data_IF_887078017866
#
_entry.id   IF_887078017866
#
_cell.length_a   1.000
_cell.length_b   1.000
_cell.length_c   1.000
_cell.angle_alpha   90.00
_cell.angle_beta   90.00
_cell.angle_gamma   90.00
#
_symmetry.space_group_name_H-M   'P 1'
#
loop_
_entity.id
_entity.type
_entity.pdbx_description
1 polymer ?
#
# COMPACT_ATOMS: atom_id res chain seq x y z
N UNK A 1 6.25 18.72 8.83
CA UNK A 1 7.48 17.55 7.27
C UNK A 1 9.10 17.64 7.26
N UNK A 2 9.75 16.79 7.68
CA UNK A 2 10.97 16.78 7.91
C UNK A 2 11.61 17.62 6.53
N UNK A 3 12.71 17.80 6.54
CA UNK A 3 13.69 18.62 5.21
C UNK A 3 13.34 17.52 4.03
N UNK A 4 14.06 16.50 4.66
CA UNK A 4 14.40 14.74 3.75
C UNK A 4 12.80 14.74 2.96
N UNK A 5 11.97 14.67 3.49
CA UNK A 5 10.61 14.17 2.94
C UNK A 5 10.28 15.31 1.82
N UNK A 6 10.46 16.51 1.71
CA UNK A 6 10.52 17.52 1.44
C UNK A 6 11.09 17.17 -0.06
N UNK A 7 12.50 17.49 0.00
CA UNK A 7 13.05 17.04 -1.22
C UNK A 7 12.87 15.66 -2.04
N UNK A 8 12.70 14.79 -1.11
CA UNK A 8 12.37 13.86 -1.50
C UNK A 8 11.21 13.36 -2.76
N UNK A 9 9.91 14.23 -2.14
CA UNK A 9 8.78 14.54 -2.51
C UNK A 9 9.06 15.35 -4.14
N UNK A 10 9.76 16.32 -3.86
CA UNK A 10 10.05 16.92 -5.13
C UNK A 10 10.96 16.15 -6.05
N UNK A 11 12.12 15.36 -5.54
CA UNK A 11 12.78 14.61 -7.19
C UNK A 11 11.82 13.77 -7.02
N UNK A 12 10.79 12.57 -6.69
CA UNK A 12 9.93 12.43 -6.97
C UNK A 12 9.15 12.42 -8.01
N UNK A 13 8.67 13.46 -7.67
CA UNK A 13 7.61 14.54 -8.67
C UNK A 13 8.02 15.01 -10.05
N UNK A 14 9.20 15.15 -9.69
CA UNK A 14 9.69 15.75 -11.45
C UNK A 14 10.53 14.51 -12.66
N UNK A 15 9.75 12.98 -11.62
CA UNK A 15 10.09 12.30 -12.22
C UNK A 15 9.18 11.09 -12.62
N UNK A 16 8.29 11.22 -11.93
CA UNK A 16 6.97 10.61 -11.89
C UNK A 16 5.50 11.17 -11.93
N UNK A 17 4.47 10.87 -12.75
CA UNK A 17 2.91 11.39 -12.20
C UNK A 17 2.83 11.03 -10.75
N UNK A 18 2.49 12.07 -9.73
CA UNK A 18 1.65 11.40 -8.89
C UNK A 18 0.26 10.83 -8.86
N UNK A 19 0.15 9.78 -8.00
CA UNK A 19 -1.17 8.88 -8.27
C UNK A 19 -1.91 8.74 -6.67
N UNK A 20 -3.11 9.01 -6.58
CA UNK A 20 -3.76 9.02 -5.44
C UNK A 20 -3.97 7.99 -5.17
N UNK A 21 -3.97 7.78 -3.71
CA UNK A 21 -3.68 6.95 -2.79
C UNK A 21 -5.28 5.69 -3.28
N UNK A 22 -6.26 6.31 -3.60
CA UNK A 22 -7.53 5.51 -4.02
C UNK A 22 -6.94 4.64 -5.21
N UNK A 23 -6.49 5.45 -6.35
CA UNK A 23 -5.90 4.59 -7.23
C UNK A 23 -5.00 3.59 -6.82
N UNK A 24 -4.19 3.97 -6.06
CA UNK A 24 -2.89 2.88 -5.43
C UNK A 24 -3.50 1.49 -5.21
N UNK A 25 -4.85 1.66 -4.64
CA UNK A 25 -5.47 0.49 -3.23
C UNK A 25 -6.17 -0.15 -4.64
N UNK A 26 -7.10 0.59 -5.10
CA UNK A 26 -7.92 -0.15 -6.78
C UNK A 26 -6.82 -0.91 -7.10
N UNK A 27 -5.59 -0.44 -7.71
CA UNK A 27 -5.08 -1.25 -8.55
C UNK A 27 -4.49 -2.59 -7.90
N UNK A 28 -4.05 -2.17 -6.43
CA UNK A 28 -3.40 -3.56 -5.46
C UNK A 28 -4.09 -4.21 -5.39
N UNK A 29 -5.88 -4.55 -5.41
CA UNK A 29 -6.98 -5.18 -4.78
C UNK A 29 -7.88 -4.92 -5.84
N UNK A 30 -7.85 -5.47 -7.38
CA UNK A 30 -8.73 -5.05 -8.57
C UNK A 30 -10.09 -5.86 -8.37
N UNK A 31 -9.59 -6.95 -7.54
CA UNK A 31 -10.91 -7.97 -7.36
C UNK A 31 -11.85 -7.77 -6.57
N UNK A 32 -11.83 -7.00 -5.45
CA UNK A 32 -12.72 -7.08 -4.00
C UNK A 32 -13.91 -6.93 -3.95
N UNK A 33 -14.34 -7.66 -4.81
CA UNK A 33 -16.10 -7.74 -4.91
C UNK A 33 -16.85 -8.28 -3.66
N UNK A 34 -17.92 -7.95 -2.99
CA UNK A 34 -18.74 -7.83 -2.07
C UNK A 34 -19.33 -9.55 -2.61
N UNK A 35 -19.19 -10.46 -1.82
CA UNK A 35 -20.12 -11.53 -1.84
C UNK A 35 -20.73 -12.40 -0.20
N UNK A 36 -21.67 -13.28 -0.49
CA UNK A 36 -22.02 -13.16 0.82
C UNK A 36 -21.22 -14.36 1.63
N UNK A 37 -20.68 -15.21 0.41
CA UNK A 37 -20.10 -16.30 0.38
C UNK A 37 -18.84 -16.32 0.79
N UNK A 38 -18.09 -14.70 0.74
CA UNK A 38 -16.96 -14.58 0.63
C UNK A 38 -15.71 -14.57 1.98
N UNK A 39 -16.39 -14.76 3.37
CA UNK A 39 -15.90 -15.01 4.06
C UNK A 39 -15.27 -16.66 4.56
N UNK A 40 -15.96 -17.03 3.75
CA UNK A 40 -16.30 -18.68 3.88
C UNK A 40 -15.32 -19.67 2.73
N UNK A 41 -15.74 -18.99 1.34
CA UNK A 41 -14.54 -19.32 0.71
C UNK A 41 -13.27 -18.98 0.27
N UNK A 42 -12.20 -19.53 -0.16
CA UNK A 42 -11.05 -19.13 -0.60
C UNK A 42 -10.59 -18.57 -1.66
N UNK A 43 -11.76 -18.84 -2.52
CA UNK A 43 -12.05 -18.13 -3.70
C UNK A 43 -11.49 -16.95 -4.14
N UNK A 44 -12.52 -16.04 -3.00
CA UNK A 44 -12.86 -14.76 -2.54
C UNK A 44 -11.69 -14.06 -1.30
N UNK A 45 -10.53 -13.95 -1.69
CA UNK A 45 -9.81 -13.44 -0.55
C UNK A 45 -10.32 -11.84 -0.41
N UNK A 46 -10.00 -11.88 0.83
CA UNK A 46 -10.55 -10.28 1.13
C UNK A 46 -9.51 -9.19 1.40
N UNK A 47 -9.05 -7.86 0.72
CA UNK A 47 -8.35 -7.15 0.92
C UNK A 47 -8.57 -6.28 2.57
N UNK A 48 -8.30 -6.01 3.87
CA UNK A 48 -7.99 -5.77 4.72
C UNK A 48 -7.41 -4.48 5.22
N UNK A 49 -7.47 -4.09 5.46
CA UNK A 49 -6.92 -2.54 6.36
C UNK A 49 -7.38 -1.65 7.70
N UNK A 50 -6.54 -1.32 8.37
CA UNK A 50 -6.20 -0.90 9.49
C UNK A 50 -5.88 0.66 9.01
N UNK A 51 -7.27 1.07 10.10
CA UNK A 51 -7.08 2.46 10.87
C UNK A 51 -7.25 2.74 12.18
N UNK A 52 -6.98 4.05 12.67
CA UNK A 52 -6.73 4.42 14.03
C UNK A 52 -7.70 5.29 14.33
N UNK A 53 -8.82 4.97 14.90
CA UNK A 53 -10.09 5.28 15.21
C UNK A 53 -10.07 6.18 17.21
N UNK A 54 -10.21 7.42 16.90
CA UNK A 54 -10.09 8.24 17.87
C UNK A 54 -11.33 7.90 18.89
N UNK A 55 -11.62 7.70 19.93
CA UNK A 55 -13.14 7.35 20.55
C UNK A 55 -13.81 8.53 21.41
N UNK A 56 -14.65 8.79 21.97
CA UNK A 56 -15.09 10.02 22.64
C UNK A 56 -14.51 10.10 23.51
N UNK A 57 -13.71 8.95 24.09
CA UNK A 57 -13.30 9.20 25.27
C UNK A 57 -11.82 8.94 25.38
N UNK A 58 -11.19 9.84 24.25
CA UNK A 58 -9.89 9.98 23.86
C UNK A 58 -8.96 8.71 23.51
N UNK A 59 -9.42 7.73 23.66
CA UNK A 59 -8.71 6.29 23.27
C UNK A 59 -8.32 6.26 21.97
N UNK A 60 -7.23 5.60 21.24
CA UNK A 60 -6.92 5.22 19.69
C UNK A 60 -6.87 4.03 20.15
N UNK A 61 -8.16 3.18 18.92
CA UNK A 61 -8.37 1.88 18.77
C UNK A 61 -7.89 1.94 17.33
N UNK A 62 -7.39 0.90 16.95
CA UNK A 62 -7.19 -0.25 15.78
C UNK A 62 -8.05 -0.51 15.33
N UNK A 63 -8.87 -0.10 14.46
CA UNK A 63 -10.09 -0.65 13.40
C UNK A 63 -9.58 -1.77 12.32
N UNK A 64 -10.10 -2.55 11.88
CA UNK A 64 -10.28 -3.52 10.83
C UNK A 64 -11.44 -3.17 9.96
N UNK A 65 -11.35 -2.80 8.84
CA UNK A 65 -12.28 -3.33 7.62
C UNK A 65 -11.73 -3.98 6.25
N UNK A 66 -12.82 -4.92 5.66
CA UNK A 66 -12.81 -5.14 4.30
C UNK A 66 -12.77 -3.93 2.87
N UNK A 67 -11.90 -4.38 2.63
CA UNK A 67 -11.79 -3.42 0.90
C UNK A 67 -12.74 -3.76 0.22
N UNK A 68 -14.13 -3.32 0.26
CA UNK A 68 -15.25 -3.80 -0.94
C UNK A 68 -14.95 -3.17 -1.92
N UNK A 69 -15.27 -3.40 -3.32
CA UNK A 69 -15.34 -2.63 -4.39
C UNK A 69 -16.10 -1.39 -4.33
N UNK A 70 -17.57 -2.40 -4.17
CA UNK A 70 -18.67 -0.93 -4.00
C UNK A 70 -19.50 -0.52 -3.47
N UNK A 71 -17.87 -0.53 -2.21
CA UNK A 71 -17.87 0.48 -1.08
C UNK A 71 -16.39 1.72 -0.96
N UNK A 72 -15.68 1.04 -1.80
CA UNK A 72 -14.28 1.76 -2.03
C UNK A 72 -14.08 3.05 -1.92
N UNK A 73 -15.54 3.65 -2.51
CA UNK A 73 -14.53 5.21 -2.79
C UNK A 73 -15.79 5.94 -1.63
N UNK A 74 -16.36 5.28 -1.06
CA UNK A 74 -17.10 5.99 0.54
C UNK A 74 -16.32 5.81 1.76
N UNK A 75 -15.37 3.98 1.72
CA UNK A 75 -14.69 4.07 2.65
C UNK A 75 -13.42 4.69 2.58
N UNK A 76 -12.61 4.65 1.42
CA UNK A 76 -11.41 5.58 1.55
C UNK A 76 -11.54 7.27 1.69
N UNK A 77 -12.47 7.56 1.69
CA UNK A 77 -12.97 9.36 2.11
C UNK A 77 -13.24 9.38 3.44
N UNK A 78 -13.99 8.08 3.97
CA UNK A 78 -14.25 8.28 5.20
C UNK A 78 -12.99 7.73 6.35
N UNK A 79 -12.78 6.77 6.13
CA UNK A 79 -11.53 6.09 6.61
C UNK A 79 -10.05 5.95 6.66
N UNK A 80 -9.98 6.20 5.66
CA UNK A 80 -8.63 6.28 4.80
C UNK A 80 -7.73 7.67 4.47
N UNK A 81 -8.25 8.77 4.12
CA UNK A 81 -7.98 9.77 3.78
C UNK A 81 -7.89 10.88 4.89
N UNK A 82 -8.82 10.55 5.45
CA UNK A 82 -8.61 11.42 6.80
C UNK A 82 -8.26 10.90 8.18
N UNK A 83 -7.62 9.73 7.86
CA UNK A 83 -6.84 8.97 8.92
C UNK A 83 -5.86 9.26 8.77
N UNK A 84 -4.93 10.03 10.19
CA UNK A 84 -3.66 9.52 9.97
C UNK A 84 -2.49 8.73 10.10
N UNK A 85 -3.56 7.74 10.23
CA UNK A 85 -2.49 6.03 10.19
C UNK A 85 -3.49 5.64 9.64
N UNK A 86 -3.02 4.82 8.67
CA UNK A 86 -4.27 3.66 7.86
C UNK A 86 -2.91 2.61 7.34
N UNK A 87 -2.92 1.55 7.81
CA UNK A 87 -2.09 0.61 6.98
C UNK A 87 -2.83 -0.58 6.75
N UNK A 88 -2.55 -0.85 5.43
CA UNK A 88 -2.89 -1.97 4.29
C UNK A 88 -1.42 -3.08 3.96
N UNK A 89 -1.58 -4.08 3.80
CA UNK A 89 -0.35 -5.05 3.69
C UNK A 89 -0.76 -5.54 2.21
N UNK A 90 0.32 -5.81 1.21
CA UNK A 90 -0.57 -5.75 0.00
C UNK A 90 -0.64 -7.65 0.18
N UNK A 91 -1.06 -8.31 1.02
CA UNK A 91 -1.58 -9.44 1.23
C UNK A 91 -3.48 -9.41 1.09
N UNK A 92 -3.76 -10.25 0.70
CA UNK A 92 -5.58 -10.78 0.66
C UNK A 92 -6.03 -11.97 1.50
N UNK A 93 -6.79 -11.97 2.32
CA UNK A 93 -7.03 -13.09 3.49
C UNK A 93 -8.44 -13.70 3.54
N UNK A 94 -8.42 -14.85 3.75
CA UNK A 94 -9.83 -15.46 4.34
C UNK A 94 -10.40 -14.94 5.48
N UNK A 95 -11.86 -14.25 4.64
CA UNK A 95 -12.84 -13.91 5.86
C UNK A 95 -12.08 -12.72 6.64
N UNK A 96 -12.44 -12.01 7.71
CA UNK A 96 -12.51 -11.07 8.26
C UNK A 96 -10.97 -10.76 9.11
N UNK A 97 -9.82 -11.76 9.04
CA UNK A 97 -8.82 -12.06 9.91
C UNK A 97 -7.31 -11.63 9.10
N UNK A 98 -6.89 -10.41 9.47
CA UNK A 98 -5.55 -10.02 8.82
C UNK A 98 -4.12 -10.96 9.43
N UNK A 99 -4.59 -11.95 10.10
CA UNK A 99 -3.64 -13.05 10.25
C UNK A 99 -2.64 -13.83 9.46
N UNK A 100 -1.72 -13.92 9.72
CA UNK A 100 -0.64 -14.84 8.50
C UNK A 100 -1.57 -16.01 8.34
N UNK A 101 -1.74 -16.50 9.00
CA UNK A 101 -2.31 -17.81 9.01
C UNK A 101 -3.97 -17.78 8.30
N UNK A 102 -4.29 -17.16 7.67
CA UNK A 102 -5.25 -16.15 7.38
C UNK A 102 -5.13 -15.93 5.59
N UNK A 103 -3.68 -15.36 5.42
CA UNK A 103 -3.38 -14.84 4.39
C UNK A 103 -3.51 -15.73 3.12
N UNK A 104 -3.91 -15.77 2.25
CA UNK A 104 -4.26 -16.28 0.36
C UNK A 104 -3.84 -16.29 -0.27
N UNK A 105 -3.49 -14.71 -0.57
CA UNK A 105 -2.97 -14.05 -2.07
C UNK A 105 -1.90 -12.68 -1.69
N UNK A 106 -1.12 -13.16 -2.17
CA UNK A 106 0.10 -12.06 -2.64
C UNK A 106 -0.47 -11.15 -3.56
N UNK A 107 -1.15 -9.54 -3.00
CA UNK A 107 -1.48 -8.52 -4.28
C UNK A 107 0.36 -8.05 -4.72
N UNK A 108 0.88 -7.54 -3.52
CA UNK A 108 2.12 -6.56 -3.77
C UNK A 108 3.15 -7.15 -3.16
N UNK A 109 4.70 -6.92 -3.56
CA UNK A 109 5.19 -7.42 -2.60
C UNK A 109 5.73 -5.70 -2.37
N UNK A 110 5.83 -5.35 -1.44
CA UNK A 110 6.58 -4.34 -0.27
C UNK A 110 7.72 -4.33 0.17
N UNK A 111 8.49 -3.33 -0.11
CA UNK A 111 9.53 -3.11 0.77
C UNK A 111 9.34 -1.53 1.32
N UNK A 112 9.77 -1.88 3.05
CA UNK A 112 10.13 -0.55 3.62
C UNK A 112 11.44 -0.49 3.52
N UNK A 113 11.23 0.93 3.59
CA UNK A 113 13.36 1.40 3.35
C UNK A 113 13.16 2.21 4.21
N UNK A 114 13.84 2.29 5.11
CA UNK A 114 14.03 3.64 6.65
C UNK A 114 15.33 4.56 6.23
N UNK A 115 14.63 5.89 6.44
CA UNK A 115 16.45 6.71 6.94
C UNK A 115 16.91 6.95 5.12
N UNK A 116 15.62 6.82 4.01
CA UNK A 116 16.00 6.98 2.82
C UNK A 116 15.92 8.79 2.45
N UNK A 117 16.88 9.71 2.21
CA UNK A 117 17.29 10.58 1.39
C UNK A 117 17.56 10.81 0.28
N UNK A 118 17.68 11.66 -0.31
CA UNK A 118 17.80 12.30 -1.88
C UNK A 118 18.96 11.51 -2.09
N UNK A 119 20.01 11.61 -1.54
CA UNK A 119 21.10 10.59 -1.83
C UNK A 119 21.16 9.27 -2.42
N UNK A 120 20.09 8.42 -1.20
CA UNK A 120 20.09 7.64 -1.51
C UNK A 120 18.70 7.25 -2.72
N UNK A 121 17.89 7.99 -2.56
CA UNK A 121 16.66 7.51 -3.94
C UNK A 121 17.04 8.32 -5.41
N UNK A 122 18.38 8.90 -5.60
CA UNK A 122 19.22 9.07 -6.51
C UNK A 122 20.27 7.43 -7.04
N UNK A 123 20.65 7.45 -5.63
CA UNK A 123 21.28 5.54 -6.09
C UNK A 123 20.21 4.60 -6.42
N UNK A 124 19.34 4.52 -5.78
CA UNK A 124 18.01 3.12 -6.25
C UNK A 124 17.64 3.60 -7.63
N UNK A 125 17.25 4.95 -7.75
CA UNK A 125 16.72 5.00 -9.51
C UNK A 125 18.09 4.50 -10.43
N UNK A 126 19.57 4.90 -9.83
CA UNK A 126 20.55 4.49 -10.98
C UNK A 126 20.33 2.79 -11.07
N UNK A 127 19.24 2.46 -10.55
CA UNK A 127 19.38 0.76 -10.60
C UNK A 127 17.93 -0.30 -10.65
N UNK A 128 17.13 0.89 -11.61
CA UNK A 128 15.79 0.80 -12.00
C UNK A 128 16.13 0.87 -13.08
N UNK A 129 15.35 -0.37 -13.64
CA UNK A 129 14.79 -1.00 -15.19
C UNK A 129 16.89 -1.35 -15.96
N UNK A 130 16.51 -1.53 -16.89
CA UNK A 130 17.59 -2.60 -18.09
C UNK A 130 17.16 -3.89 -17.75
N UNK A 131 18.52 -4.55 -18.35
CA UNK A 131 18.30 -6.28 -18.36
C UNK A 131 18.75 -6.62 -16.76
N UNK A 132 17.78 -7.20 -16.40
CA UNK A 132 17.53 -8.09 -15.05
C UNK A 132 18.56 -8.98 -14.84
N UNK A 133 19.15 -9.27 -16.17
CA UNK A 133 20.18 -10.47 -16.16
C UNK A 133 21.61 -9.79 -15.12
N UNK A 134 21.57 -8.70 -15.35
CA UNK A 134 22.97 -7.55 -15.00
C UNK A 134 22.74 -7.90 -12.91
N UNK A 135 23.85 -7.89 -13.04
CA UNK A 135 24.19 -7.86 -11.22
C UNK A 135 24.00 -6.38 -10.89
N UNK A 136 23.20 -6.12 -9.38
CA UNK A 136 22.60 -4.66 -9.38
C UNK A 136 21.94 -4.40 -10.30
N UNK A 137 20.94 -4.59 -10.98
CA UNK A 137 19.77 -4.02 -11.18
C UNK A 137 18.50 -4.63 -10.77
N UNK A 138 17.49 -3.53 -10.39
CA UNK A 138 15.81 -3.94 -9.93
C UNK A 138 15.31 -4.09 -11.02
N UNK A 139 14.58 -4.58 -10.93
CA UNK A 139 13.19 -4.18 -11.92
C UNK A 139 12.29 -2.76 -11.43
N UNK A 140 11.48 -2.40 -12.50
CA UNK A 140 10.82 -1.03 -12.19
C UNK A 140 9.35 -1.29 -11.20
N UNK A 141 9.61 -0.65 -10.25
CA UNK A 141 8.50 -1.00 -9.23
C UNK A 141 7.18 -0.17 -10.37
N UNK A 142 6.27 -1.04 -9.33
CA UNK A 142 4.65 -0.19 -10.25
C UNK A 142 4.51 0.80 -9.17
N UNK A 143 4.53 1.10 -8.00
CA UNK A 143 4.80 2.33 -7.24
C UNK A 143 5.99 2.66 -6.15
N UNK A 144 5.94 4.00 -6.15
CA UNK A 144 6.92 4.23 -4.65
C UNK A 144 6.14 5.38 -3.84
N UNK A 145 5.99 4.68 -2.54
CA UNK A 145 4.99 5.60 -1.58
C UNK A 145 6.13 6.18 -0.97
N UNK A 146 6.34 7.43 -0.50
CA UNK A 146 6.22 8.36 0.28
C UNK A 146 6.48 8.27 1.70
N UNK A 147 6.51 7.49 3.08
CA UNK A 147 5.83 6.59 4.22
C UNK A 147 6.60 8.21 5.42
N UNK A 148 6.69 8.88 4.77
CA UNK A 148 7.13 10.48 5.97
C UNK A 148 8.71 9.99 6.32
N UNK A 149 9.36 8.95 6.55
CA UNK A 149 10.66 8.76 7.39
C UNK A 149 11.00 7.99 6.25
N UNK A 150 10.38 7.40 5.07
CA UNK A 150 11.20 6.62 4.06
C UNK A 150 10.69 6.00 3.36
N UNK A 151 10.98 5.40 1.97
CA UNK A 151 10.40 4.82 1.12
C UNK A 151 9.69 3.59 0.72
N UNK A 152 8.45 3.20 0.25
CA UNK A 152 8.12 2.44 0.05
C UNK A 152 8.37 1.43 -1.39
N UNK A 153 8.70 0.58 -1.58
CA UNK A 153 8.65 0.51 -3.10
C UNK A 153 8.11 -1.37 -3.40
N UNK A 154 6.92 -0.43 -4.11
CA UNK A 154 5.96 -1.07 -4.01
C UNK A 154 6.03 -2.08 -5.87
N UNK A 155 6.09 -3.84 -5.43
CA UNK A 155 5.78 -4.35 -6.93
C UNK A 155 4.50 -5.02 -6.96
N UNK A 156 3.30 -4.77 -7.65
CA UNK A 156 1.93 -5.64 -7.83
C UNK A 156 2.03 -6.85 -8.61
N UNK A 157 1.50 -7.45 -8.02
CA UNK A 157 1.25 -8.69 -8.81
C UNK A 157 -0.32 -9.02 -10.09
N UNK A 158 0.45 -8.83 -11.20
CA UNK A 158 -1.08 -9.31 -12.34
C UNK A 158 -1.29 -10.45 -12.29
N UNK A 159 -2.20 -11.00 -12.27
CA UNK A 159 -2.63 -12.48 -13.14
C UNK A 159 -2.39 -12.53 -14.05
#
# INVERSE_FOLDING_TARGET
MTQNYTEGYEYLSSQFPEVSGYDFYREMFPNNERSDERHMDYSHPNAIYLYREQTSDGFKRMRRRIMFSDQWENDYMEFIEQNPLTLCSGLSYRGKSNKLEHAQRMNALIFDLDGVGLKELRNLFLRFGGDPTRLRRLPMPTYLVLSGTGLHVCYFFRE
#
